data_IF_442520809474
#
_entry.id   IF_442520809474
#
_cell.length_a   1.000
_cell.length_b   1.000
_cell.length_c   1.000
_cell.angle_alpha   90.00
_cell.angle_beta   90.00
_cell.angle_gamma   90.00
#
_symmetry.space_group_name_H-M   'P 1'
#
loop_
_entity.id
_entity.type
_entity.pdbx_description
1 polymer ?
#
# COMPACT_ATOMS: atom_id res chain seq x y z
N UNK A 1 -4.42 -15.93 7.37
CA UNK A 1 -4.80 -16.02 6.41
C UNK A 1 -5.19 -14.72 5.63
N UNK A 2 -5.18 -14.84 4.33
CA UNK A 2 -4.82 -13.29 4.16
C UNK A 2 -6.73 -12.65 3.03
N UNK A 3 -7.12 -11.62 3.77
CA UNK A 3 -8.38 -11.18 3.60
C UNK A 3 -8.46 -9.61 2.80
N UNK A 4 -9.08 -9.15 2.53
CA UNK A 4 -9.42 -7.83 2.24
C UNK A 4 -9.54 -6.91 3.48
N UNK A 5 -9.03 -6.13 3.32
CA UNK A 5 -8.30 -5.37 4.57
C UNK A 5 -10.57 -4.28 4.82
N UNK A 6 -10.42 -4.60 5.99
CA UNK A 6 -11.73 -3.76 7.12
C UNK A 6 -11.49 -2.63 7.28
N UNK A 7 -12.83 -1.49 6.76
CA UNK A 7 -12.24 0.01 7.31
C UNK A 7 -12.89 0.03 9.15
N UNK A 8 -13.06 -0.87 9.56
CA UNK A 8 -13.70 -0.98 10.99
C UNK A 8 -12.76 -1.63 11.64
N UNK A 9 -11.82 -1.74 11.06
CA UNK A 9 -10.69 -3.12 11.74
C UNK A 9 -9.24 -2.63 11.05
N UNK A 10 -8.94 -1.65 10.99
CA UNK A 10 -7.68 -1.00 10.28
C UNK A 10 -6.54 -1.28 11.27
N UNK A 11 -6.49 -2.19 12.16
CA UNK A 11 -5.25 -1.81 13.84
C UNK A 11 -4.58 -2.27 12.91
N UNK A 12 -3.13 -1.90 13.31
CA UNK A 12 -1.78 -2.06 12.70
C UNK A 12 -1.48 -1.69 10.90
N UNK A 13 -2.30 -1.16 10.68
CA UNK A 13 -2.06 -1.21 8.81
C UNK A 13 -1.39 0.07 8.58
N UNK A 14 -1.78 0.93 9.47
CA UNK A 14 -1.07 2.53 9.41
C UNK A 14 0.47 2.20 9.39
N UNK A 15 0.38 1.28 10.58
CA UNK A 15 2.17 0.71 10.58
C UNK A 15 2.70 0.08 9.85
N UNK A 16 2.25 -0.66 9.40
CA UNK A 16 2.62 -1.68 8.23
C UNK A 16 3.54 -0.74 6.86
N UNK A 17 2.71 0.35 6.82
CA UNK A 17 2.18 0.84 5.73
C UNK A 17 3.59 2.37 5.70
N UNK A 18 3.71 2.65 6.72
CA UNK A 18 5.08 3.21 7.12
C UNK A 18 5.91 2.89 7.17
N UNK A 19 5.97 1.64 7.87
CA UNK A 19 7.16 0.66 7.74
C UNK A 19 8.03 0.22 6.62
N UNK A 20 6.81 -0.02 5.74
CA UNK A 20 7.34 -0.05 4.35
C UNK A 20 7.77 1.38 3.56
N UNK A 21 6.98 2.26 3.60
CA UNK A 21 7.47 3.37 2.71
C UNK A 21 7.94 4.72 3.49
N UNK A 22 8.41 4.21 4.51
CA UNK A 22 8.87 5.79 5.41
C UNK A 22 8.80 7.04 4.80
N UNK A 23 9.81 7.85 4.40
CA UNK A 23 10.07 8.88 4.11
C UNK A 23 8.52 9.56 2.77
N UNK A 24 8.41 8.62 1.93
CA UNK A 24 7.47 8.55 1.40
C UNK A 24 5.69 9.24 1.87
N UNK A 25 6.05 8.16 3.00
CA UNK A 25 4.88 9.22 4.02
C UNK A 25 4.72 10.46 4.37
N UNK A 26 6.12 10.78 4.69
CA UNK A 26 6.16 12.28 4.56
C UNK A 26 5.25 13.03 3.48
N UNK A 27 5.80 12.99 2.96
CA UNK A 27 5.21 13.11 1.20
C UNK A 27 3.67 13.11 1.18
N UNK A 28 3.24 12.26 1.38
CA UNK A 28 1.41 11.41 0.80
C UNK A 28 0.94 12.53 2.26
N UNK A 29 0.79 12.72 3.17
CA UNK A 29 0.58 12.84 4.37
C UNK A 29 0.50 14.34 4.56
N UNK A 30 1.55 15.15 4.22
CA UNK A 30 2.04 16.15 4.41
C UNK A 30 2.67 16.73 5.85
N UNK A 31 2.72 15.33 6.85
CA UNK A 31 3.53 15.54 7.98
C UNK A 31 4.57 14.91 8.51
N UNK A 32 5.14 15.97 9.42
CA UNK A 32 6.67 15.27 9.70
C UNK A 32 6.35 14.70 11.04
N UNK A 33 6.05 14.61 11.64
CA UNK A 33 5.72 13.79 13.14
C UNK A 33 4.77 12.24 12.75
N UNK A 34 5.70 11.35 13.48
CA UNK A 34 5.18 10.12 13.21
C UNK A 34 3.69 10.29 13.42
N UNK A 35 2.95 10.47 14.87
CA UNK A 35 1.89 10.64 15.28
C UNK A 35 0.77 10.90 14.26
N UNK A 36 1.29 12.00 14.23
CA UNK A 36 0.40 12.59 12.57
C UNK A 36 0.64 11.87 11.52
N UNK A 37 1.55 11.45 10.88
CA UNK A 37 1.82 10.55 10.14
C UNK A 37 1.26 9.60 9.69
N UNK A 38 0.74 8.86 11.14
CA UNK A 38 -0.06 7.47 11.76
C UNK A 38 -1.69 7.95 11.52
N UNK A 39 -2.12 9.53 12.03
CA UNK A 39 -3.30 9.94 11.88
C UNK A 39 -3.64 9.81 10.58
N UNK A 40 -2.87 10.67 9.79
CA UNK A 40 -3.33 10.62 8.16
C UNK A 40 -3.37 9.56 7.82
N UNK A 41 -2.29 8.62 7.98
CA UNK A 41 -2.70 7.34 7.06
C UNK A 41 -4.08 6.44 7.42
N UNK A 42 -4.09 6.70 8.70
CA UNK A 42 -5.51 5.96 8.93
C UNK A 42 -6.45 6.52 8.35
N UNK A 43 -6.54 7.55 8.24
CA UNK A 43 -7.81 8.66 7.40
C UNK A 43 -7.87 8.21 5.82
N UNK A 44 -6.71 7.72 5.00
CA UNK A 44 -6.34 7.66 3.71
C UNK A 44 -7.31 6.19 3.93
N UNK A 45 -6.43 5.43 4.79
CA UNK A 45 -6.97 3.81 4.89
C UNK A 45 -8.75 3.55 4.81
N UNK A 46 -9.39 4.26 5.19
CA UNK A 46 -10.92 4.26 5.78
C UNK A 46 -11.63 5.05 4.77
N UNK A 47 -10.98 5.91 3.76
CA UNK A 47 -11.17 6.48 2.34
C UNK A 47 -11.60 5.36 1.54
N UNK A 48 -12.68 5.99 0.81
CA UNK A 48 -13.56 4.55 -0.35
C UNK A 48 -12.56 4.53 -1.57
N UNK A 49 -11.34 5.62 -2.01
CA UNK A 49 -10.96 6.37 -2.85
C UNK A 49 -10.08 6.94 -2.51
N UNK A 50 -8.64 6.18 -2.76
CA UNK A 50 -7.19 6.69 -3.28
C UNK A 50 -6.33 5.57 -3.45
N UNK A 51 -5.16 5.41 -3.08
CA UNK A 51 -4.27 4.59 -3.27
C UNK A 51 -4.13 3.27 -2.09
N UNK A 52 -4.24 4.15 -0.90
CA UNK A 52 -4.40 3.68 0.45
C UNK A 52 -5.74 3.40 0.90
N UNK A 53 -6.60 3.06 0.28
CA UNK A 53 -7.82 2.92 0.52
C UNK A 53 -7.98 1.50 1.09
N UNK A 54 -8.37 0.82 1.95
CA UNK A 54 -9.25 -0.62 2.73
C UNK A 54 -9.00 -1.45 1.53
N UNK A 55 -9.99 -0.36 0.24
CA UNK A 55 -10.41 -1.35 -0.72
C UNK A 55 -9.57 -1.94 -1.77
N UNK A 56 -8.02 -1.36 -1.60
CA UNK A 56 -6.91 -1.44 -2.22
C UNK A 56 -6.02 -2.45 -1.46
N UNK A 57 -6.41 -3.11 -0.32
CA UNK A 57 -5.45 -3.66 0.69
C UNK A 57 -6.13 -4.87 1.22
N UNK A 58 -5.05 -5.95 1.02
CA UNK A 58 -5.29 -7.17 1.54
C UNK A 58 -4.72 -7.64 2.60
N UNK A 59 -4.85 -7.70 3.74
CA UNK A 59 -4.28 -8.57 5.03
C UNK A 59 -3.85 -9.59 5.11
N UNK A 60 -2.36 -9.97 5.89
CA UNK A 60 -2.59 -11.48 6.27
C UNK A 60 -3.06 -11.28 8.22
N UNK A 61 -4.02 -11.66 8.41
CA UNK A 61 -4.45 -11.93 9.73
C UNK A 61 -4.12 -13.18 10.41
N UNK A 62 -3.76 -13.25 11.66
CA UNK A 62 -3.33 -14.33 12.20
C UNK A 62 -3.68 -13.75 13.79
N UNK A 63 -4.74 -14.50 14.39
CA UNK A 63 -4.98 -14.70 15.61
C UNK A 63 -5.52 -12.98 15.73
N UNK A 64 -6.19 -12.31 14.67
CA UNK A 64 -7.10 -11.51 14.83
C UNK A 64 -6.37 -10.18 14.83
N UNK A 65 -5.07 -10.39 14.72
CA UNK A 65 -4.37 -9.57 14.34
C UNK A 65 -3.61 -9.26 12.68
N UNK A 66 -3.86 -7.82 12.52
CA UNK A 66 -3.28 -7.98 10.83
C UNK A 66 -1.33 -7.57 11.03
N UNK A 67 -0.92 -9.30 10.38
CA UNK A 67 0.38 -8.89 10.76
C UNK A 67 0.99 -8.38 9.55
N UNK A 68 0.66 -8.41 8.36
CA UNK A 68 1.14 -8.23 7.29
C UNK A 68 0.34 -7.80 6.18
N UNK A 69 0.50 -6.77 5.21
CA UNK A 69 -0.48 -6.19 3.85
C UNK A 69 0.30 -6.58 2.12
N UNK A 70 -0.88 -6.36 1.55
CA UNK A 70 0.30 -6.11 -0.09
C UNK A 70 -1.20 -4.62 -0.13
N UNK A 71 -0.55 -3.91 -1.14
CA UNK A 71 -1.64 -2.73 -1.35
C UNK A 71 -1.22 -3.01 -2.99
N UNK A 72 -2.48 -3.44 -4.25
CA UNK A 72 -2.00 -3.23 -5.07
C UNK A 72 -3.61 -3.03 -5.94
N UNK A 73 -3.32 -1.99 -6.69
CA UNK A 73 -4.69 -1.91 -8.05
C UNK A 73 -4.57 -1.70 -9.32
N UNK A 74 -5.26 -1.40 -10.07
CA UNK A 74 -4.75 -1.13 -11.59
C UNK A 74 -4.47 0.04 -11.67
N UNK A 75 -2.87 0.00 -12.33
CA UNK A 75 -2.05 1.26 -13.06
C UNK A 75 -3.32 2.46 -13.68
N UNK A 76 -4.39 1.88 -14.18
CA UNK A 76 -4.50 2.87 -15.24
C UNK A 76 -5.58 4.26 -14.27
N UNK A 77 -5.78 3.78 -12.68
CA UNK A 77 -6.46 4.34 -11.89
C UNK A 77 -5.71 5.40 -10.90
N UNK A 78 -4.56 5.12 -10.98
CA UNK A 78 -3.68 6.04 -10.29
C UNK A 78 -3.89 7.49 -10.44
N UNK A 79 -4.13 7.64 -11.42
CA UNK A 79 -4.62 9.68 -10.99
C UNK A 79 -6.00 10.24 -10.36
N UNK A 80 -7.07 8.91 -10.55
CA UNK A 80 -8.04 8.94 -10.03
C UNK A 80 -7.72 8.69 -8.79
N UNK A 81 -6.54 7.68 -8.37
CA UNK A 81 -6.49 7.24 -6.73
C UNK A 81 -5.83 8.39 -5.87
N UNK A 82 -4.80 8.90 -6.95
CA UNK A 82 -3.85 10.01 -6.16
C UNK A 82 -4.93 11.00 -5.90
N UNK A 83 -6.17 11.69 -6.72
CA UNK A 83 -7.06 13.08 -6.41
C UNK A 83 -6.84 13.28 -5.50
N UNK A 84 -7.73 12.61 -4.27
CA UNK A 84 -8.18 12.42 -2.98
C UNK A 84 -7.08 13.07 -2.14
N UNK A 85 -5.69 12.14 -2.39
CA UNK A 85 -4.40 12.54 -1.41
C UNK A 85 -4.32 13.84 -1.42
N UNK A 86 -3.89 14.04 -3.29
CA UNK A 86 -3.69 15.58 -3.75
C UNK A 86 -4.47 16.81 -2.80
N UNK A 87 -5.59 16.41 -2.82
CA UNK A 87 -6.89 17.42 -2.37
C UNK A 87 -6.78 17.31 -0.92
N UNK A 88 -6.19 16.95 0.17
CA UNK A 88 -6.23 16.41 1.40
C UNK A 88 -5.29 17.74 1.57
N UNK A 89 -3.55 17.25 0.62
CA UNK A 89 -2.11 18.26 0.89
C UNK A 89 -2.40 19.54 0.57
N UNK A 90 -3.71 19.98 -0.30
CA UNK A 90 -4.29 21.38 -0.47
C UNK A 90 -4.40 21.98 0.86
N UNK A 91 -5.47 21.08 1.70
CA UNK A 91 -5.57 21.74 3.25
C UNK A 91 -4.39 22.28 4.14
N UNK A 92 -3.52 21.78 4.16
CA UNK A 92 -1.96 22.07 4.16
C UNK A 92 -1.20 22.68 3.25
N UNK A 93 -1.93 23.73 2.77
CA UNK A 93 -0.78 24.27 1.67
C UNK A 93 0.01 23.64 0.95
N UNK A 94 -0.12 22.63 0.79
CA UNK A 94 0.95 21.80 0.03
C UNK A 94 0.36 21.45 -1.89
N UNK A 95 1.08 21.87 -2.58
CA UNK A 95 0.29 22.35 -3.69
C UNK A 95 0.98 21.70 -4.65
N UNK A 96 0.74 20.29 -5.04
CA UNK A 96 1.31 19.24 -6.29
C UNK A 96 0.60 18.62 -7.61
N UNK A 97 0.78 18.86 -8.60
CA UNK A 97 -0.33 18.42 -9.69
C UNK A 97 -0.06 16.90 -9.39
N UNK A 98 0.49 16.03 -9.23
CA UNK A 98 0.83 14.66 -9.30
C UNK A 98 1.84 14.38 -8.71
N UNK A 99 1.71 12.90 -8.22
CA UNK A 99 3.10 12.39 -7.68
C UNK A 99 3.80 11.48 -8.80
N UNK A 100 5.15 11.18 -8.46
CA UNK A 100 5.81 10.33 -9.51
C UNK A 100 5.31 9.29 -9.96
N UNK A 101 5.16 8.96 -11.21
CA UNK A 101 4.29 8.29 -11.88
C UNK A 101 5.58 6.58 -11.75
N UNK A 102 4.81 5.71 -11.16
CA UNK A 102 5.61 4.12 -10.59
C UNK A 102 5.56 3.31 -11.18
N UNK A 103 4.47 2.67 -12.90
CA UNK A 103 3.87 1.97 -13.33
C UNK A 103 3.71 2.48 -14.34
N UNK A 104 3.35 1.30 -15.33
CA UNK A 104 3.02 1.41 -17.05
C UNK A 104 1.87 1.12 -17.01
N UNK A 105 0.61 1.56 -17.87
CA UNK A 105 -0.51 0.94 -18.37
C UNK A 105 -0.87 -0.14 -18.51
N UNK A 106 -2.27 -0.69 -17.98
CA UNK A 106 -2.94 -2.05 -17.79
C UNK A 106 -2.08 -3.15 -17.30
N UNK A 107 -1.38 -2.50 -15.80
CA UNK A 107 -1.09 -3.62 -15.18
C UNK A 107 -1.27 -3.71 -13.80
N UNK A 108 -1.98 -4.72 -13.22
CA UNK A 108 -2.22 -4.61 -11.79
C UNK A 108 -0.77 -4.25 -10.72
N UNK A 109 -0.75 -3.09 -10.14
CA UNK A 109 0.31 -2.79 -9.26
C UNK A 109 0.57 -3.02 -8.53
N UNK A 110 2.00 -3.70 -7.90
CA UNK A 110 1.95 -3.61 -6.48
C UNK A 110 2.52 -2.72 -5.44
N UNK A 111 1.77 -1.98 -4.98
CA UNK A 111 2.42 -0.54 -4.69
C UNK A 111 2.86 -0.87 -3.25
N UNK A 112 2.52 -1.62 -2.18
CA UNK A 112 3.60 -1.84 -0.58
C UNK A 112 3.18 -3.64 -0.70
N UNK A 113 4.44 -4.14 0.05
CA UNK A 113 4.48 -4.99 0.74
C UNK A 113 5.06 -4.89 2.37
N UNK A 114 4.29 -5.57 3.20
CA UNK A 114 4.42 -4.87 4.20
C UNK A 114 4.41 -6.04 5.14
N UNK A 115 5.76 -6.24 6.05
CA UNK A 115 5.45 -7.99 6.76
C UNK A 115 5.89 -7.31 8.50
N UNK A 116 4.97 -7.29 9.25
CA UNK A 116 5.57 -6.99 10.77
C UNK A 116 7.21 -7.89 11.05
N UNK A 117 8.06 -6.58 11.80
CA UNK A 117 9.30 -7.24 11.90
C UNK A 117 9.43 -8.80 12.64
N UNK A 118 8.86 -9.24 13.62
CA UNK A 118 8.47 -10.85 14.65
C UNK A 118 7.56 -11.42 13.53
N UNK A 119 7.46 -11.28 12.46
CA UNK A 119 6.82 -12.15 11.24
C UNK A 119 7.91 -12.55 9.72
N UNK A 120 8.72 -11.91 9.62
CA UNK A 120 9.55 -11.69 8.20
C UNK A 120 10.55 -13.07 8.46
N UNK A 121 10.57 -13.57 7.13
CA UNK A 121 11.42 -14.58 6.81
C UNK A 121 10.76 -16.23 7.14
N UNK A 122 8.74 -15.67 7.28
CA UNK A 122 8.57 -17.22 7.35
C UNK A 122 7.66 -17.35 6.29
N UNK A 123 7.88 -16.86 4.92
CA UNK A 123 7.77 -16.77 3.67
C UNK A 123 5.97 -16.36 3.57
N UNK A 124 5.55 -15.86 4.66
CA UNK A 124 4.04 -14.49 4.71
C UNK A 124 4.60 -13.46 3.36
N UNK A 125 5.53 -12.88 2.64
CA UNK A 125 5.96 -12.22 1.63
C UNK A 125 5.41 -12.63 0.42
N UNK A 126 5.82 -13.66 0.21
CA UNK A 126 5.69 -14.93 -1.02
C UNK A 126 4.29 -15.03 -1.37
N UNK A 127 3.83 -15.46 0.60
CA UNK A 127 2.25 -15.97 0.01
C UNK A 127 1.36 -14.52 -0.30
N UNK A 128 1.85 -13.38 0.05
CA UNK A 128 1.09 -12.05 -0.51
C UNK A 128 1.35 -11.81 -2.18
N UNK A 129 2.65 -12.17 -2.51
CA UNK A 129 2.58 -11.94 -3.65
C UNK A 129 2.00 -13.42 -4.62
N UNK A 130 2.16 -14.10 -4.40
CA UNK A 130 1.33 -15.66 -4.71
C UNK A 130 0.09 -15.06 -4.89
N UNK A 131 -0.61 -14.73 -3.59
CA UNK A 131 -2.18 -13.68 -3.62
C UNK A 131 -2.48 -12.61 -5.06
N UNK A 132 -1.50 -11.82 -4.54
CA UNK A 132 -1.18 -10.86 -6.30
C UNK A 132 -1.42 -11.52 -7.11
N UNK A 133 -0.63 -12.59 -7.65
CA UNK A 133 -0.59 -13.00 -8.91
C UNK A 133 -1.88 -13.77 -9.21
N UNK A 134 -2.38 -14.85 -8.41
CA UNK A 134 -3.84 -14.83 -8.73
C UNK A 134 -5.23 -14.08 -8.59
N UNK A 135 -4.78 -12.77 -7.65
CA UNK A 135 -5.73 -11.91 -8.41
C UNK A 135 -5.72 -11.04 -9.11
N UNK A 136 -4.48 -11.10 -10.09
CA UNK A 136 -4.14 -10.39 -11.17
C UNK A 136 -4.87 -11.02 -12.56
N UNK A 137 -4.85 -12.44 -12.13
CA UNK A 137 -5.24 -13.42 -13.08
C UNK A 137 -6.69 -13.29 -12.97
N UNK A 138 -7.80 -13.77 -11.97
CA UNK A 138 -8.94 -13.37 -11.67
C UNK A 138 -9.47 -12.33 -12.17
N UNK A 139 -8.56 -10.81 -12.53
CA UNK A 139 -9.10 -9.60 -13.10
C UNK A 139 -8.57 -9.16 -14.39
N UNK A 140 -8.48 -10.48 -15.07
CA UNK A 140 -7.89 -10.67 -16.66
C UNK A 140 -7.03 -9.38 -16.32
N UNK A 141 -5.83 -9.79 -16.01
CA UNK A 141 -4.71 -8.49 -16.21
C UNK A 141 -3.22 -9.91 -16.56
N UNK A 142 -2.55 -8.83 -17.66
CA UNK A 142 -1.56 -10.10 -18.54
C UNK A 142 -0.58 -9.90 -17.48
N UNK A 143 -0.26 -8.51 -16.53
CA UNK A 143 0.98 -7.81 -16.28
C UNK A 143 0.92 -7.54 -14.47
N UNK A 144 1.61 -7.84 -13.96
CA UNK A 144 2.15 -7.75 -12.39
C UNK A 144 3.05 -7.08 -12.62
N UNK A 145 3.26 -6.01 -11.58
CA UNK A 145 3.95 -4.91 -11.55
C UNK A 145 4.44 -4.46 -10.09
N UNK A 146 5.79 -4.07 -9.98
CA UNK A 146 6.32 -3.60 -8.57
C UNK A 146 7.37 -2.61 -8.89
N UNK A 147 7.40 -1.61 -8.04
CA UNK A 147 8.81 -0.99 -7.93
C UNK A 147 9.81 -1.73 -6.49
N UNK A 148 10.58 -1.61 -7.16
CA UNK A 148 12.06 -2.41 -6.28
C UNK A 148 12.73 -1.57 -6.04
N UNK A 149 12.91 -1.11 -4.53
CA UNK A 149 14.14 -0.38 -4.39
C UNK A 149 15.35 -1.29 -4.48
N UNK A 150 16.26 -0.60 -4.86
CA UNK A 150 17.91 -1.09 -5.51
C UNK A 150 18.73 -1.47 -4.07
N UNK A 151 18.35 -0.44 -3.26
CA UNK A 151 18.68 -0.54 -1.93
C UNK A 151 18.54 -1.36 -0.81
N UNK A 152 17.41 -2.54 -1.42
CA UNK A 152 17.08 -3.29 -0.27
C UNK A 152 17.35 -5.10 -1.35
N UNK A 153 18.25 -5.52 -0.73
CA UNK A 153 18.68 -6.69 -1.47
C UNK A 153 17.51 -7.96 -1.10
N UNK A 154 16.61 -7.47 0.32
CA UNK A 154 15.94 -8.81 0.51
C UNK A 154 14.79 -8.64 -0.17
N UNK A 155 14.02 -7.23 -0.79
CA UNK A 155 13.02 -7.35 -1.73
C UNK A 155 13.48 -7.68 -2.98
N UNK A 156 14.42 -7.30 -3.70
CA UNK A 156 14.88 -7.73 -4.84
C UNK A 156 14.98 -9.58 -4.94
N UNK A 157 15.46 -10.19 -3.83
CA UNK A 157 15.40 -11.50 -3.51
C UNK A 157 13.37 -12.59 -3.59
N UNK A 158 13.16 -11.73 -3.10
CA UNK A 158 11.42 -12.06 -3.22
C UNK A 158 10.94 -12.03 -5.08
N UNK A 159 10.94 -10.75 -5.66
CA UNK A 159 11.07 -10.24 -6.96
C UNK A 159 12.03 -11.25 -8.04
#
# INVERSE_FOLDING_TARGET
MIKQADKNNINNISRLIYDAIHDIANTLTGEKEEKKILETLDLYVKMDINRLSYKNIWVYELENENIALIIAYNSNDIKKLDFPILEHLKTKNIFLDSFEKECFKDEFYIDTVSVTPSFQGRGIAKELFSFAEQKAKELDFKKLSLLVDFENPKAKALY
#
